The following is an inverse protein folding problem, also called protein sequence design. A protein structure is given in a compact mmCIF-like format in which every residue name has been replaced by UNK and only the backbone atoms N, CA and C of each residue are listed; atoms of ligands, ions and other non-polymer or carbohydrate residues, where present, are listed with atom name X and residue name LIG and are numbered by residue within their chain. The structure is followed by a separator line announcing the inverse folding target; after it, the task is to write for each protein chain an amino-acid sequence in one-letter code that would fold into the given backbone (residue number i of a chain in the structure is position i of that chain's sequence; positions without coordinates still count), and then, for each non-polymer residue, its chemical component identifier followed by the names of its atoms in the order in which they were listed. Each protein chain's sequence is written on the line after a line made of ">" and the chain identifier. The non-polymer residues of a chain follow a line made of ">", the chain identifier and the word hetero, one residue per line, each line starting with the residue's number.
data_IF_131159536283
#
_entry.id   IF_131159536283
#
_cell.length_a   1.000
_cell.length_b   1.000
_cell.length_c   1.000
_cell.angle_alpha   90.00
_cell.angle_beta   90.00
_cell.angle_gamma   90.00
#
_symmetry.space_group_name_H-M   'P 1'
#
loop_
_entity.id
_entity.type
_entity.pdbx_description
1 polymer ?
#
# COMPACT_ATOMS: atom_id res chain seq x y z
N UNK A 1 24.74 21.77 6.43
CA UNK A 1 26.05 21.22 5.29
C UNK A 1 25.56 20.37 4.74
N UNK A 2 25.87 19.81 3.97
CA UNK A 2 25.67 18.47 2.82
C UNK A 2 26.76 17.48 2.94
N UNK A 3 26.39 16.69 3.38
CA UNK A 3 27.73 14.94 2.97
C UNK A 3 27.46 14.72 1.50
N UNK A 4 28.60 14.36 0.60
CA UNK A 4 28.07 13.44 -0.21
C UNK A 4 28.79 12.57 -0.16
N UNK A 5 27.77 10.89 -0.57
CA UNK A 5 27.73 9.82 0.49
C UNK A 5 28.98 9.54 -0.04
N UNK A 6 29.05 9.00 -1.63
CA UNK A 6 29.43 8.53 -2.30
C UNK A 6 31.53 8.98 -2.38
N UNK A 7 31.46 10.08 -2.14
CA UNK A 7 32.81 10.56 -1.52
C UNK A 7 33.77 9.92 -0.21
N UNK A 8 32.68 9.10 0.36
CA UNK A 8 33.10 8.61 1.66
C UNK A 8 33.45 7.28 1.36
N UNK A 9 34.45 6.68 2.45
CA UNK A 9 35.06 5.16 2.45
C UNK A 9 34.28 4.24 3.52
N UNK A 10 33.89 3.39 3.69
CA UNK A 10 33.24 2.22 4.33
C UNK A 10 33.97 1.15 4.38
N UNK A 11 33.87 0.44 5.60
CA UNK A 11 34.27 -0.75 6.02
C UNK A 11 33.15 -1.79 6.02
N UNK A 12 34.14 -2.97 6.21
CA UNK A 12 32.92 -4.52 6.51
C UNK A 12 32.75 -4.15 7.82
N UNK A 13 32.36 -3.07 8.32
CA UNK A 13 31.81 -2.79 10.10
C UNK A 13 30.48 -1.82 10.19
N UNK A 14 29.80 -2.18 10.84
CA UNK A 14 28.63 -1.16 11.47
C UNK A 14 29.37 0.59 11.04
N UNK A 15 29.03 1.35 10.07
CA UNK A 15 29.64 2.23 9.59
C UNK A 15 28.26 3.41 10.22
N UNK A 16 28.73 4.38 10.56
CA UNK A 16 27.38 5.18 10.93
C UNK A 16 27.83 6.94 10.17
N UNK A 17 26.64 7.52 9.51
CA UNK A 17 27.09 9.09 8.62
C UNK A 17 25.55 9.59 9.04
N UNK A 18 25.87 11.21 9.16
CA UNK A 18 27.14 11.61 9.67
C UNK A 18 27.60 11.06 11.44
N UNK A 19 28.80 10.44 11.53
CA UNK A 19 29.29 10.80 13.01
C UNK A 19 28.91 11.76 13.89
N UNK A 20 28.78 12.73 13.50
CA UNK A 20 28.32 13.85 14.32
C UNK A 20 27.75 14.87 13.65
N UNK A 21 26.12 15.71 14.10
CA UNK A 21 25.69 16.52 13.86
C UNK A 21 23.76 16.20 12.73
N UNK A 22 23.90 17.30 12.09
CA UNK A 22 22.81 17.22 11.38
C UNK A 22 23.04 17.69 9.66
N UNK A 23 23.61 16.91 9.61
CA UNK A 23 23.99 17.26 7.80
C UNK A 23 22.94 16.37 6.85
N UNK A 24 22.61 17.08 5.78
CA UNK A 24 21.94 16.44 4.51
C UNK A 24 22.95 15.62 3.90
N UNK A 25 22.35 14.41 3.31
CA UNK A 25 22.86 13.45 2.67
C UNK A 25 22.37 13.80 0.85
N UNK A 26 23.66 13.43 -0.27
CA UNK A 26 23.65 13.64 -1.29
C UNK A 26 24.51 12.60 -1.57
N UNK A 27 23.65 12.02 -2.51
CA UNK A 27 24.37 10.53 -3.40
C UNK A 27 24.29 10.56 -5.00
N UNK A 28 25.12 10.89 -5.53
CA UNK A 28 25.50 11.05 -7.47
C UNK A 28 26.38 10.18 -7.62
N UNK A 29 27.00 9.55 -7.19
CA UNK A 29 27.69 8.48 -7.42
C UNK A 29 27.55 7.30 -6.92
N UNK A 30 28.30 6.26 -6.31
CA UNK A 30 28.38 4.91 -6.04
C UNK A 30 28.69 4.87 -4.32
N UNK A 31 27.54 4.77 -3.52
CA UNK A 31 28.48 4.66 -1.98
C UNK A 31 28.16 2.87 -1.84
N UNK A 32 28.88 2.56 -1.38
CA UNK A 32 28.51 0.80 -0.88
C UNK A 32 28.90 1.08 0.31
N UNK A 33 28.19 0.84 1.63
CA UNK A 33 28.88 0.58 2.92
C UNK A 33 29.86 -0.99 3.41
N UNK A 34 29.07 -1.91 2.70
CA UNK A 34 29.45 -3.14 2.50
C UNK A 34 29.25 -3.86 3.77
N UNK A 35 28.87 -4.82 4.34
CA UNK A 35 28.60 -5.76 5.05
C UNK A 35 28.69 -5.28 6.83
N UNK A 36 27.51 -5.05 7.51
CA UNK A 36 27.51 -4.03 8.79
C UNK A 36 26.02 -3.95 9.28
N UNK A 37 25.96 -3.60 10.28
CA UNK A 37 24.36 -2.37 10.36
C UNK A 37 24.86 -1.41 10.53
N UNK A 38 24.66 -0.66 9.27
CA UNK A 38 25.36 0.86 9.19
C UNK A 38 23.97 1.51 9.18
N UNK A 39 24.12 2.68 9.51
CA UNK A 39 23.12 4.31 9.91
C UNK A 39 23.34 5.00 8.91
N UNK A 40 22.77 5.33 8.15
CA UNK A 40 22.35 6.47 7.16
C UNK A 40 21.60 7.66 7.76
N UNK A 41 21.79 8.39 7.70
CA UNK A 41 21.24 9.29 8.77
C UNK A 41 20.79 11.53 7.76
N UNK A 42 20.09 11.40 7.21
CA UNK A 42 20.26 12.97 6.59
C UNK A 42 19.38 13.87 6.70
N UNK A 43 19.75 14.78 7.89
CA UNK A 43 18.87 15.83 8.04
C UNK A 43 18.74 16.88 7.62
N UNK A 44 17.94 17.40 7.39
CA UNK A 44 18.13 19.54 6.81
C UNK A 44 17.03 20.43 7.20
N UNK A 45 17.67 21.62 8.35
CA UNK A 45 17.05 22.59 8.47
C UNK A 45 17.02 23.30 7.32
N UNK A 46 16.41 23.94 6.33
CA UNK A 46 16.25 24.53 5.33
C UNK A 46 15.32 24.66 4.54
N UNK A 47 14.67 25.98 3.60
CA UNK A 47 14.22 25.71 2.42
C UNK A 47 14.87 24.88 1.26
N UNK A 48 14.11 24.24 0.62
CA UNK A 48 14.62 23.34 -0.84
C UNK A 48 15.34 21.72 -0.96
N UNK A 49 15.26 21.25 -0.16
CA UNK A 49 15.74 19.99 0.28
C UNK A 49 15.15 19.03 1.21
N UNK A 50 15.56 17.93 0.79
CA UNK A 50 15.11 16.43 1.15
C UNK A 50 16.89 15.97 2.23
N UNK A 51 16.34 15.24 3.37
CA UNK A 51 17.27 15.04 4.49
C UNK A 51 17.70 13.95 3.96
N UNK A 52 17.87 12.89 2.57
CA UNK A 52 18.42 12.40 1.79
C UNK A 52 18.04 12.78 0.47
N UNK A 53 19.05 12.90 -0.41
CA UNK A 53 18.56 13.13 -1.88
C UNK A 53 19.66 12.51 -2.82
N UNK A 54 19.30 11.43 -3.12
CA UNK A 54 19.82 9.81 -4.01
C UNK A 54 19.41 10.20 -5.76
N UNK A 55 20.60 10.50 -6.30
CA UNK A 55 20.42 10.07 -8.02
C UNK A 55 21.48 8.98 -8.44
N UNK A 56 22.49 8.55 -7.48
CA UNK A 56 22.67 7.69 -7.89
C UNK A 56 22.88 6.44 -7.44
N UNK A 57 23.41 5.25 -6.82
CA UNK A 57 23.10 4.13 -5.84
C UNK A 57 24.09 4.41 -4.39
N UNK A 58 23.55 3.62 -3.59
CA UNK A 58 23.78 3.60 -2.09
C UNK A 58 23.53 2.23 -1.89
N UNK A 59 24.22 1.23 -1.57
CA UNK A 59 24.29 -0.24 -1.43
C UNK A 59 24.76 -0.27 0.24
N UNK A 60 24.20 -0.87 1.01
CA UNK A 60 24.20 -1.03 2.27
C UNK A 60 24.95 -1.88 2.82
N UNK A 61 24.21 -3.36 2.14
CA UNK A 61 24.92 -4.75 2.02
C UNK A 61 24.42 -5.59 3.11
N UNK A 62 24.96 -6.96 3.01
CA UNK A 62 23.86 -7.71 4.69
C UNK A 62 24.56 -7.14 5.80
N UNK A 63 23.28 -6.91 6.62
CA UNK A 63 23.43 -6.90 7.82
C UNK A 63 22.02 -6.32 7.85
N UNK A 64 21.56 -5.44 9.38
CA UNK A 64 20.37 -4.86 9.26
C UNK A 64 20.68 -3.35 9.35
N UNK A 65 20.38 -2.88 8.73
CA UNK A 65 20.74 -1.69 8.14
C UNK A 65 19.56 -0.41 8.40
N UNK A 66 20.20 0.91 8.69
CA UNK A 66 19.26 2.10 9.27
C UNK A 66 19.24 3.24 7.87
N UNK A 67 18.40 3.47 7.10
CA UNK A 67 18.34 5.10 6.03
C UNK A 67 17.07 5.79 6.59
N UNK A 68 17.71 6.61 6.77
CA UNK A 68 16.81 7.85 7.73
C UNK A 68 17.06 9.19 7.10
N UNK A 69 16.10 9.85 6.04
CA UNK A 69 16.28 11.38 5.68
C UNK A 69 14.71 12.03 6.46
N UNK A 70 14.93 13.00 7.06
CA UNK A 70 14.56 14.51 8.06
C UNK A 70 14.36 15.56 7.06
N UNK A 71 13.23 15.97 6.66
CA UNK A 71 12.98 17.59 6.69
C UNK A 71 12.16 17.83 8.14
N UNK A 72 13.49 19.00 8.44
CA UNK A 72 12.63 19.10 10.22
C UNK A 72 12.18 20.62 9.83
N UNK A 73 11.68 21.12 8.81
CA UNK A 73 11.43 22.49 8.47
C UNK A 73 9.88 22.54 8.20
N UNK A 74 8.64 23.34 8.92
CA UNK A 74 7.66 24.04 8.42
C UNK A 74 7.89 25.06 7.53
N UNK A 75 8.51 24.85 6.43
CA UNK A 75 8.26 25.50 5.06
C UNK A 75 7.34 25.22 4.17
N UNK A 76 6.54 26.40 3.35
CA UNK A 76 5.43 26.44 2.43
C UNK A 76 6.05 25.78 1.22
N UNK A 77 7.29 25.33 1.35
CA UNK A 77 7.93 24.63 0.15
C UNK A 77 8.10 23.33 0.07
N UNK A 78 7.90 22.37 -0.69
CA UNK A 78 7.44 20.82 -0.33
C UNK A 78 9.23 19.96 -0.12
N UNK A 79 9.62 20.32 1.26
CA UNK A 79 10.63 19.30 1.29
C UNK A 79 10.41 17.84 1.68
N UNK A 80 11.29 16.62 1.82
CA UNK A 80 10.91 15.59 1.84
C UNK A 80 11.86 14.90 3.00
N UNK A 81 11.55 13.68 3.39
CA UNK A 81 12.60 12.68 4.43
C UNK A 81 13.58 12.24 3.44
N UNK A 82 13.21 11.48 2.21
CA UNK A 82 14.56 10.50 1.40
C UNK A 82 13.53 11.01 0.16
N UNK A 83 14.56 11.29 -0.94
CA UNK A 83 14.01 11.45 -2.32
C UNK A 83 15.58 10.75 -3.37
N UNK A 84 14.81 9.38 -3.67
CA UNK A 84 15.51 8.67 -5.12
C UNK A 84 14.85 9.11 -6.21
N UNK A 85 15.88 9.94 -6.82
CA UNK A 85 15.19 10.16 -8.18
C UNK A 85 16.38 10.00 -9.32
N UNK A 86 15.99 8.66 -9.78
CA UNK A 86 17.13 8.04 -10.63
C UNK A 86 17.43 7.37 -10.27
N UNK A 87 17.90 7.11 -8.98
CA UNK A 87 18.61 6.38 -7.97
C UNK A 87 18.40 4.89 -7.79
N UNK A 88 19.29 4.80 -7.26
CA UNK A 88 19.02 2.91 -6.44
C UNK A 88 19.62 3.06 -4.81
N UNK A 89 18.30 2.70 -4.11
CA UNK A 89 19.07 2.16 -2.92
C UNK A 89 18.85 0.55 -2.38
N UNK A 90 19.42 -0.11 -2.24
CA UNK A 90 19.63 -1.43 -1.75
C UNK A 90 20.19 -1.93 -0.51
N UNK A 91 19.61 -2.66 0.18
CA UNK A 91 20.11 -3.02 1.43
C UNK A 91 20.54 -4.42 1.83
N UNK A 92 19.84 -5.17 0.51
CA UNK A 92 20.33 -6.56 0.72
C UNK A 92 19.62 -7.65 1.51
N UNK A 93 20.48 -8.42 2.21
CA UNK A 93 20.28 -9.07 3.15
C UNK A 93 20.37 -8.49 4.85
N UNK A 94 19.03 -8.79 5.38
CA UNK A 94 18.94 -8.33 7.02
C UNK A 94 17.74 -8.01 7.32
N UNK A 95 17.15 -7.53 8.62
CA UNK A 95 15.87 -6.31 8.58
C UNK A 95 15.72 -5.42 8.83
N UNK A 96 15.96 -4.95 7.85
CA UNK A 96 16.54 -3.13 7.28
C UNK A 96 15.28 -2.24 7.40
N UNK A 97 15.61 -0.57 7.61
CA UNK A 97 14.81 0.25 7.96
C UNK A 97 15.23 1.57 7.27
N UNK A 98 14.14 1.71 6.20
CA UNK A 98 14.05 3.27 5.86
C UNK A 98 12.96 3.86 6.27
N UNK A 99 13.41 5.09 6.97
CA UNK A 99 12.84 6.33 7.51
C UNK A 99 12.72 7.30 6.67
N UNK A 100 11.35 7.86 5.83
CA UNK A 100 11.46 9.14 5.25
C UNK A 100 10.12 10.26 6.31
N UNK A 101 10.96 11.25 6.57
CA UNK A 101 9.74 12.37 7.34
C UNK A 101 10.50 13.40 6.58
N UNK A 102 9.02 14.05 5.97
CA UNK A 102 8.92 14.89 5.13
C UNK A 102 7.46 16.21 5.92
N UNK A 103 8.17 17.74 5.78
CA UNK A 103 7.01 18.12 6.01
C UNK A 103 5.91 18.42 4.87
N UNK A 104 6.04 19.51 4.18
CA UNK A 104 5.29 19.89 3.26
C UNK A 104 5.36 18.77 1.95
N UNK A 105 6.33 18.01 1.99
CA UNK A 105 6.56 17.40 0.66
C UNK A 105 5.90 15.92 0.65
N UNK A 106 7.10 14.42 0.47
CA UNK A 106 7.22 13.57 0.35
C UNK A 106 7.67 12.90 1.84
N UNK A 107 6.89 11.51 2.72
CA UNK A 107 8.24 10.85 3.52
C UNK A 107 9.43 10.71 2.63
N UNK A 108 8.88 9.24 1.95
CA UNK A 108 9.69 8.94 0.91
C UNK A 108 8.98 9.46 -0.46
N UNK A 109 9.77 9.39 -1.67
CA UNK A 109 9.69 9.79 -2.82
C UNK A 109 10.43 8.98 -3.25
N UNK A 110 9.82 8.36 -4.97
CA UNK A 110 10.89 7.46 -5.36
C UNK A 110 10.28 7.77 -6.88
N UNK A 111 11.38 8.12 -7.52
CA UNK A 111 11.13 8.12 -9.23
C UNK A 111 12.43 8.02 -10.05
N UNK A 112 11.61 7.33 -11.31
CA UNK A 112 12.64 6.62 -12.03
C UNK A 112 13.91 5.89 -11.22
N UNK A 113 13.98 5.42 -10.38
CA UNK A 113 14.58 5.08 -9.78
C UNK A 113 14.09 4.12 -8.82
N UNK A 114 14.75 2.71 -7.94
CA UNK A 114 14.92 1.98 -7.17
C UNK A 114 14.71 1.69 -5.70
N UNK A 115 13.70 1.29 -4.82
CA UNK A 115 14.06 1.32 -3.48
C UNK A 115 14.22 -0.33 -3.75
N UNK A 116 15.11 -1.07 -2.83
CA UNK A 116 15.11 -2.23 -2.75
C UNK A 116 15.65 -2.57 -1.17
N UNK A 117 14.83 -3.13 -0.61
CA UNK A 117 15.66 -4.03 0.86
C UNK A 117 16.04 -5.10 0.61
N UNK A 118 15.45 -5.99 0.17
CA UNK A 118 16.38 -7.33 -0.28
C UNK A 118 15.82 -8.15 0.65
N UNK A 119 16.29 -9.42 0.92
CA UNK A 119 16.06 -10.56 1.90
C UNK A 119 15.88 -10.27 3.92
N UNK A 120 14.98 -10.65 4.11
CA UNK A 120 14.61 -9.72 5.64
C UNK A 120 13.26 -9.59 5.65
N UNK A 121 12.85 -8.99 6.97
CA UNK A 121 11.79 -8.70 7.60
C UNK A 121 12.07 -6.88 7.74
N UNK A 122 11.37 -6.37 6.54
CA UNK A 122 11.68 -5.07 6.09
C UNK A 122 11.23 -3.87 6.80
N UNK A 123 11.46 -2.59 7.08
CA UNK A 123 10.17 -1.67 7.27
C UNK A 123 10.60 -0.70 6.48
N UNK A 124 9.59 0.25 5.50
CA UNK A 124 9.48 0.99 4.36
C UNK A 124 8.51 2.22 5.17
N UNK A 125 8.72 3.16 6.07
CA UNK A 125 8.20 4.27 6.64
C UNK A 125 8.34 5.96 6.32
N UNK A 126 7.47 6.16 5.77
CA UNK A 126 7.11 7.59 4.86
C UNK A 126 6.14 8.29 5.90
N UNK A 127 6.42 9.35 6.18
CA UNK A 127 5.79 10.79 7.00
C UNK A 127 5.94 11.77 6.49
N UNK A 128 4.81 12.10 5.98
CA UNK A 128 4.49 13.60 5.50
C UNK A 128 3.39 14.36 5.67
N UNK A 129 2.93 15.55 5.14
CA UNK A 129 1.64 16.65 5.04
C UNK A 129 1.13 15.74 3.61
N UNK A 130 2.29 16.23 2.49
CA UNK A 130 1.44 15.83 1.42
C UNK A 130 1.32 14.32 1.11
N UNK A 131 2.33 13.82 1.10
CA UNK A 131 2.31 11.69 0.68
C UNK A 131 3.63 11.27 1.45
N UNK A 132 2.62 10.09 2.58
CA UNK A 132 3.80 9.55 3.14
C UNK A 132 4.82 8.45 2.28
N UNK A 133 4.67 7.63 1.36
CA UNK A 133 4.90 6.98 0.71
C UNK A 133 4.77 7.36 -0.96
N UNK A 134 5.74 7.94 -1.68
CA UNK A 134 5.49 8.33 -3.18
C UNK A 134 6.28 7.37 -4.26
N UNK A 135 5.25 6.65 -4.63
CA UNK A 135 5.90 5.46 -6.03
C UNK A 135 5.52 6.18 -7.06
N UNK A 136 6.59 7.47 -7.97
CA UNK A 136 6.08 8.17 -9.11
C UNK A 136 7.07 7.95 -10.55
N UNK A 137 6.81 8.43 -11.53
CA UNK A 137 7.70 8.30 -12.72
C UNK A 137 8.29 6.99 -12.46
N UNK A 138 8.13 5.56 -13.16
CA UNK A 138 8.56 4.76 -13.50
C UNK A 138 9.66 4.55 -12.16
N UNK A 139 9.28 4.82 -10.84
CA UNK A 139 9.55 4.57 -9.42
C UNK A 139 9.10 3.03 -8.94
N UNK A 140 10.31 2.37 -8.34
CA UNK A 140 9.82 1.39 -8.49
C UNK A 140 9.86 0.87 -6.06
N UNK A 141 9.39 0.37 -5.45
CA UNK A 141 9.66 0.00 -4.23
C UNK A 141 9.93 -1.76 -4.46
N UNK A 142 10.67 -2.04 -3.92
CA UNK A 142 10.58 -4.17 -3.72
C UNK A 142 11.24 -4.44 -2.34
N UNK A 143 10.44 -4.79 -2.01
CA UNK A 143 11.50 -5.37 -0.60
C UNK A 143 11.47 -6.97 -0.11
N UNK A 144 11.08 -7.39 -1.23
CA UNK A 144 11.89 -9.03 -1.78
C UNK A 144 11.32 -10.19 -0.62
N UNK A 145 12.30 -10.66 0.07
CA UNK A 145 11.03 -11.39 1.08
C UNK A 145 11.07 -11.89 2.28
N UNK A 146 10.87 -11.49 3.22
CA UNK A 146 10.37 -11.87 4.10
C UNK A 146 8.89 -11.34 5.07
N UNK A 147 8.39 -10.76 6.14
CA UNK A 147 7.55 -10.49 6.70
C UNK A 147 7.87 -8.81 6.50
N UNK A 148 7.76 -8.08 5.51
CA UNK A 148 7.40 -6.61 5.29
C UNK A 148 6.99 -5.61 5.68
N UNK A 149 7.34 -4.41 5.63
CA UNK A 149 5.85 -3.28 6.36
C UNK A 149 6.42 -2.03 5.60
N UNK A 150 5.18 -2.05 4.87
CA UNK A 150 5.30 -0.63 3.99
C UNK A 150 4.05 0.38 4.55
N UNK A 151 5.08 1.44 5.18
CA UNK A 151 3.61 2.10 5.78
C UNK A 151 3.89 3.84 5.75
N UNK A 152 2.41 4.22 5.21
CA UNK A 152 3.01 5.79 4.58
C UNK A 152 1.77 6.78 5.57
N UNK A 153 2.24 7.95 5.95
CA UNK A 153 1.08 8.51 6.42
C UNK A 153 1.33 9.98 5.54
N UNK A 154 0.06 10.39 5.53
CA UNK A 154 0.12 11.96 4.87
C UNK A 154 -1.08 12.06 4.63
N UNK A 155 -1.22 13.08 3.49
CA UNK A 155 -2.44 13.38 2.81
C UNK A 155 -3.00 12.65 2.24
N UNK A 156 -2.06 11.79 1.39
CA UNK A 156 -1.65 10.47 1.24
C UNK A 156 -1.08 9.78 1.56
N UNK A 157 -1.52 8.66 2.12
CA UNK A 157 -0.95 7.52 2.97
C UNK A 157 0.24 7.03 1.98
N UNK A 158 -0.01 6.09 1.06
CA UNK A 158 0.68 5.49 0.52
C UNK A 158 0.14 5.32 -1.04
N UNK A 159 0.91 6.31 -1.85
CA UNK A 159 0.78 7.02 -3.41
C UNK A 159 1.18 5.78 -4.52
N UNK A 160 1.34 4.98 -5.48
CA UNK A 160 1.31 4.08 -6.03
C UNK A 160 0.92 4.45 -7.35
N UNK A 161 2.15 5.03 -8.12
CA UNK A 161 1.64 5.23 -9.85
C UNK A 161 2.44 4.30 -10.79
N UNK A 162 3.55 3.38 -10.05
CA UNK A 162 4.10 2.25 -10.52
C UNK A 162 4.45 1.39 -10.19
N UNK A 163 4.99 0.69 -9.23
CA UNK A 163 5.53 -1.20 -8.59
C UNK A 163 5.63 -0.36 -7.11
N UNK A 164 4.77 -1.54 -6.51
CA UNK A 164 4.75 -1.76 -5.15
C UNK A 164 5.16 -3.32 -5.23
N UNK A 165 6.44 -4.09 -4.63
CA UNK A 165 6.28 -5.23 -4.71
C UNK A 165 6.60 -5.32 -3.20
N UNK A 166 6.08 -6.72 -2.60
CA UNK A 166 6.73 -7.36 -1.54
C UNK A 166 6.91 -8.50 -1.11
N UNK A 167 7.05 -9.61 -2.45
CA UNK A 167 7.52 -10.82 -2.46
C UNK A 167 7.15 -11.90 -1.43
N UNK A 168 7.85 -12.61 -1.30
CA UNK A 168 7.69 -13.86 -0.33
C UNK A 168 7.25 -13.66 1.36
N UNK A 169 6.41 -13.95 2.03
CA UNK A 169 6.09 -13.61 3.20
C UNK A 169 4.88 -12.93 3.86
N UNK A 170 4.39 -12.88 4.95
CA UNK A 170 3.19 -12.24 5.72
C UNK A 170 3.66 -10.54 5.28
N UNK A 171 3.17 -10.02 4.22
CA UNK A 171 3.44 -8.36 4.15
C UNK A 171 2.13 -7.61 4.87
N UNK A 172 2.69 -6.72 4.96
CA UNK A 172 1.74 -5.24 5.36
C UNK A 172 1.81 -4.34 4.49
N UNK A 173 1.11 -3.31 4.00
CA UNK A 173 0.91 -2.44 3.45
C UNK A 173 0.16 -1.51 4.16
N UNK A 174 0.33 -0.25 4.63
CA UNK A 174 -0.68 0.16 4.88
C UNK A 174 -0.50 1.92 4.87
N UNK A 175 -1.61 2.73 4.79
CA UNK A 175 -1.61 3.80 4.46
C UNK A 175 -2.70 4.20 4.95
N UNK A 176 -2.20 5.50 5.65
CA UNK A 176 -3.40 6.84 6.32
C UNK A 176 -3.27 8.26 5.91
N UNK A 177 -4.66 7.99 5.34
CA UNK A 177 -4.54 9.69 4.89
C UNK A 177 -5.04 10.67 6.05
N UNK A 178 -4.19 11.72 5.92
CA UNK A 178 -5.11 12.51 7.39
C UNK A 178 -5.16 14.05 6.74
N UNK A 179 -5.34 14.24 5.32
CA UNK A 179 -6.32 15.27 5.04
C UNK A 179 -7.73 15.13 4.51
N UNK A 180 -8.55 15.91 4.54
CA UNK A 180 -9.97 16.19 4.16
C UNK A 180 -10.22 15.92 3.25
N UNK A 181 -10.54 14.63 2.51
CA UNK A 181 -10.80 14.17 1.48
C UNK A 181 -9.84 13.60 0.51
N UNK A 182 -8.80 13.38 1.21
CA UNK A 182 -7.42 12.52 1.00
C UNK A 182 -7.70 11.26 0.88
N UNK A 183 -6.21 10.39 0.86
CA UNK A 183 -6.57 8.86 0.55
C UNK A 183 -5.68 8.36 1.65
N UNK A 184 -6.40 7.11 1.95
CA UNK A 184 -5.78 6.24 2.65
C UNK A 184 -4.18 5.75 1.68
N UNK A 185 -4.80 4.83 0.62
CA UNK A 185 -4.18 3.93 -0.43
C UNK A 185 -4.54 4.62 -1.61
N UNK A 186 -3.68 5.29 -2.64
CA UNK A 186 -3.99 5.47 -3.98
C UNK A 186 -3.04 4.59 -4.51
N UNK A 187 -3.52 3.71 -5.71
CA UNK A 187 -3.13 3.23 -6.25
C UNK A 187 -3.55 3.09 -8.28
N UNK A 188 -2.54 3.80 -8.68
CA UNK A 188 -2.65 3.79 -10.22
C UNK A 188 -1.66 2.40 -11.21
N UNK A 189 -0.30 2.27 -10.55
CA UNK A 189 0.21 1.13 -10.95
C UNK A 189 -0.10 -0.27 -10.38
N UNK A 190 0.43 -0.78 -9.94
CA UNK A 190 0.97 -2.37 -9.58
C UNK A 190 1.19 -2.03 -7.99
N UNK A 191 0.33 -2.82 -7.40
CA UNK A 191 0.63 -3.24 -5.75
C UNK A 191 0.68 -4.86 -6.09
N UNK A 192 1.75 -5.91 -5.37
CA UNK A 192 1.90 -7.31 -5.65
C UNK A 192 2.39 -7.82 -4.31
N UNK A 193 1.74 -8.43 -3.60
CA UNK A 193 2.32 -8.68 -2.00
C UNK A 193 2.89 -10.28 -2.25
N UNK A 194 2.73 -10.81 -3.26
CA UNK A 194 3.77 -11.99 -3.75
C UNK A 194 2.68 -13.50 -2.97
N UNK A 195 3.46 -13.88 -2.25
CA UNK A 195 2.90 -15.20 -1.15
C UNK A 195 3.24 -14.94 0.05
N UNK A 196 2.00 -15.04 0.56
CA UNK A 196 1.86 -15.63 2.12
C UNK A 196 0.52 -14.82 2.47
N UNK A 197 0.28 -14.36 3.88
CA UNK A 197 -0.69 -13.97 4.47
C UNK A 197 -1.05 -12.48 4.59
N UNK A 198 -1.26 -11.52 3.45
CA UNK A 198 -1.18 -10.11 3.61
C UNK A 198 -2.29 -9.67 3.75
N UNK A 199 -1.18 -8.32 4.19
CA UNK A 199 -2.13 -7.29 5.07
C UNK A 199 -2.06 -6.01 3.99
N UNK A 200 -3.27 -5.39 3.04
CA UNK A 200 -3.38 -3.98 2.70
C UNK A 200 -4.53 -3.43 3.33
N UNK A 201 -4.17 -2.40 4.16
CA UNK A 201 -4.85 -1.39 4.16
C UNK A 201 -4.57 -0.30 4.56
N UNK A 202 -6.09 0.71 3.77
CA UNK A 202 -5.77 1.96 3.20
C UNK A 202 -7.31 2.76 4.74
N UNK A 203 -6.57 3.92 5.00
CA UNK A 203 -7.98 4.28 5.96
C UNK A 203 -7.95 6.03 5.61
N UNK A 204 -8.72 6.54 5.43
CA UNK A 204 -9.05 8.13 5.37
C UNK A 204 -10.34 8.18 6.00
N UNK A 205 -10.49 9.02 7.28
CA UNK A 205 -11.69 8.98 7.57
C UNK A 205 -12.82 9.73 7.17
N UNK A 206 -12.27 10.90 6.12
CA UNK A 206 -13.40 11.90 5.31
C UNK A 206 -12.77 11.85 4.18
N UNK A 207 -11.71 11.26 3.51
CA UNK A 207 -11.88 10.43 1.74
C UNK A 207 -12.28 9.16 1.71
N UNK A 208 -11.44 8.73 0.95
CA UNK A 208 -11.35 7.33 0.25
C UNK A 208 -10.12 6.37 1.44
N UNK A 209 -10.43 5.36 1.55
CA UNK A 209 -10.05 4.28 2.23
C UNK A 209 -8.59 3.84 1.46
N UNK A 210 -9.07 3.20 0.10
CA UNK A 210 -8.21 2.75 -0.88
C UNK A 210 -8.66 3.33 -2.45
N UNK A 211 -8.21 3.55 -3.04
CA UNK A 211 -8.36 4.02 -4.66
C UNK A 211 -7.96 3.52 -5.38
N UNK A 212 -8.37 2.71 -6.31
CA UNK A 212 -7.60 1.00 -7.57
C UNK A 212 -8.13 2.33 -8.60
N UNK A 213 -7.16 2.50 -9.53
CA UNK A 213 -7.89 3.38 -10.62
C UNK A 213 -7.68 2.50 -11.72
N UNK A 214 -8.25 3.22 -12.85
CA UNK A 214 -8.77 2.35 -13.93
C UNK A 214 -7.41 2.15 -14.64
N UNK A 215 -6.66 0.30 -15.01
CA UNK A 215 -5.92 -0.14 -15.53
C UNK A 215 -4.91 -0.04 -14.66
N UNK A 216 -5.13 -0.12 -13.19
CA UNK A 216 -4.26 -0.29 -12.45
C UNK A 216 -4.99 -1.85 -11.36
N UNK A 217 -3.75 -2.73 -10.23
CA UNK A 217 -3.87 -3.69 -9.82
C UNK A 217 -3.45 -3.93 -9.00
N UNK A 218 -4.28 -4.44 -7.83
CA UNK A 218 -3.93 -4.87 -6.46
C UNK A 218 -3.93 -6.26 -6.44
N UNK A 219 -2.42 -6.68 -6.58
CA UNK A 219 -2.94 -8.44 -6.25
C UNK A 219 -2.47 -8.70 -4.86
N UNK A 220 -2.78 -9.99 -4.41
CA UNK A 220 -1.76 -10.56 -2.92
C UNK A 220 -1.42 -11.90 -2.97
N UNK A 221 -1.82 -12.46 -4.23
CA UNK A 221 -1.28 -13.72 -4.42
C UNK A 221 -1.62 -15.18 -4.13
N UNK A 222 -1.26 -15.43 -3.08
CA UNK A 222 -1.00 -16.84 -2.12
C UNK A 222 -1.06 -16.81 -1.06
N UNK A 223 -2.27 -17.07 0.06
CA UNK A 223 -2.22 -17.08 1.55
C UNK A 223 -3.31 -16.83 1.74
N UNK A 224 -3.69 -16.52 2.94
CA UNK A 224 -4.86 -15.99 3.62
C UNK A 224 -4.51 -14.49 3.71
N UNK A 225 -5.03 -13.71 2.91
CA UNK A 225 -4.70 -12.15 2.65
C UNK A 225 -5.96 -11.34 2.65
N UNK A 226 -5.95 -10.18 3.40
CA UNK A 226 -6.66 -9.25 3.35
C UNK A 226 -6.67 -8.02 3.53
N UNK A 227 -7.41 -7.70 2.64
CA UNK A 227 -7.48 -5.91 2.19
C UNK A 227 -8.58 -5.58 2.81
N UNK A 228 -8.43 -4.01 3.68
CA UNK A 228 -9.03 -3.54 4.20
C UNK A 228 -9.23 -2.06 3.86
N UNK A 229 -10.38 -1.34 3.35
CA UNK A 229 -10.15 -0.04 2.97
C UNK A 229 -11.59 0.40 4.16
N UNK A 230 -11.05 1.76 4.68
CA UNK A 230 -11.57 2.34 5.63
C UNK A 230 -12.09 3.80 5.36
N UNK A 231 -13.26 4.60 4.75
CA UNK A 231 -13.62 6.21 4.95
C UNK A 231 -14.77 6.37 4.55
N UNK A 232 -15.26 7.66 4.18
CA UNK A 232 -16.41 8.02 3.48
C UNK A 232 -16.49 7.11 2.35
N UNK A 233 -15.85 6.34 1.73
CA UNK A 233 -15.75 4.96 0.88
C UNK A 233 -14.65 4.57 1.06
N UNK A 234 -14.69 3.12 1.54
CA UNK A 234 -13.96 1.97 2.18
C UNK A 234 -13.17 1.63 0.91
N UNK A 235 -13.64 1.28 0.20
CA UNK A 235 -12.89 0.59 -1.34
C UNK A 235 -13.13 1.45 -2.70
N UNK A 236 -12.95 2.13 -3.37
CA UNK A 236 -13.42 2.77 -4.84
C UNK A 236 -12.25 1.77 -5.90
N UNK A 237 -12.89 1.37 -6.69
CA UNK A 237 -12.05 -0.04 -7.73
C UNK A 237 -12.78 0.61 -8.99
N UNK A 238 -11.55 0.77 -9.81
CA UNK A 238 -12.06 1.00 -11.26
C UNK A 238 -11.00 0.20 -12.13
N UNK A 239 -10.01 -0.80 -11.12
CA UNK A 239 -9.33 -1.57 -12.11
C UNK A 239 -9.54 -3.05 -11.64
N UNK A 240 -8.40 -3.67 -11.19
CA UNK A 240 -8.40 -5.07 -10.85
C UNK A 240 -7.93 -4.87 -9.38
N UNK A 241 -8.46 -6.15 -8.45
CA UNK A 241 -8.47 -6.29 -7.02
C UNK A 241 -8.12 -7.84 -6.93
N UNK A 242 -7.26 -8.62 -7.09
CA UNK A 242 -7.21 -10.18 -7.06
C UNK A 242 -6.37 -10.72 -5.86
N UNK A 243 -7.77 -11.49 -5.22
CA UNK A 243 -6.68 -12.44 -3.57
C UNK A 243 -5.91 -13.97 -3.76
N UNK A 244 -6.28 -14.28 -5.40
CA UNK A 244 -5.63 -15.60 -5.40
C UNK A 244 -6.05 -16.74 -5.10
N UNK A 245 -5.39 -17.35 -4.35
CA UNK A 245 -5.39 -18.63 -3.55
C UNK A 245 -5.88 -18.31 -2.26
N UNK A 246 -6.63 -18.71 -1.58
CA UNK A 246 -6.92 -19.08 -0.24
C UNK A 246 -7.98 -18.65 0.63
N UNK A 247 -7.61 -18.43 2.04
CA UNK A 247 -8.96 -17.88 2.92
C UNK A 247 -8.93 -17.23 2.53
N UNK A 248 -9.58 -15.59 1.81
CA UNK A 248 -8.89 -14.57 1.91
C UNK A 248 -10.41 -13.64 2.35
N UNK A 249 -9.82 -12.11 2.26
CA UNK A 249 -10.71 -11.03 3.23
C UNK A 249 -10.52 -9.73 2.78
N UNK A 250 -11.79 -9.09 2.21
CA UNK A 250 -11.83 -7.98 1.95
C UNK A 250 -13.25 -7.13 2.68
N UNK A 251 -12.34 -5.86 3.27
CA UNK A 251 -13.66 -5.12 4.03
C UNK A 251 -13.88 -4.02 3.46
N UNK A 252 -14.79 -3.33 3.07
CA UNK A 252 -15.33 -2.04 2.60
C UNK A 252 -15.68 -1.23 3.48
N UNK A 253 -15.43 -0.96 4.75
CA UNK A 253 -16.05 -0.16 5.91
C UNK A 253 -15.82 1.40 5.11
N UNK A 254 -17.13 1.60 4.81
CA UNK A 254 -17.65 2.80 3.70
C UNK A 254 -18.38 2.86 2.63
N UNK A 255 -18.40 1.40 2.10
CA UNK A 255 -18.87 0.64 0.81
C UNK A 255 -17.93 0.71 0.26
N UNK A 256 -18.26 -0.10 -1.23
CA UNK A 256 -17.51 -0.05 -2.38
C UNK A 256 -18.08 1.18 -3.43
N UNK A 257 -16.74 1.64 -4.10
CA UNK A 257 -17.51 2.49 -5.64
C UNK A 257 -16.61 2.08 -6.96
N UNK A 258 -17.16 2.53 -7.91
CA UNK A 258 -16.26 2.48 -9.09
C UNK A 258 -17.08 1.12 -9.89
N UNK A 259 -16.35 1.17 -11.09
CA UNK A 259 -16.84 -0.18 -12.31
C UNK A 259 -16.08 -1.34 -12.20
N UNK A 260 -14.85 -1.57 -11.36
CA UNK A 260 -13.64 -2.58 -11.62
C UNK A 260 -14.38 -3.75 -11.41
N UNK A 261 -13.02 -4.63 -11.08
CA UNK A 261 -13.82 -5.71 -10.94
C UNK A 261 -12.86 -6.73 -9.90
N UNK A 262 -13.38 -7.53 -8.42
CA UNK A 262 -12.86 -8.45 -7.53
C UNK A 262 -13.03 -9.80 -7.56
N UNK A 263 -11.86 -10.09 -7.75
CA UNK A 263 -11.69 -11.57 -7.69
C UNK A 263 -10.90 -12.36 -6.79
N UNK A 264 -12.09 -12.65 -6.06
CA UNK A 264 -11.23 -13.66 -4.56
C UNK A 264 -10.72 -15.10 -4.60
N UNK A 265 -10.77 -15.68 -6.06
CA UNK A 265 -10.39 -16.48 -6.65
C UNK A 265 -10.55 -17.95 -6.14
N UNK A 266 -9.74 -18.74 -5.27
CA UNK A 266 -10.09 -20.10 -4.71
C UNK A 266 -9.97 -19.94 -3.32
N UNK A 267 -11.02 -21.20 -2.77
CA UNK A 267 -11.21 -21.39 -1.19
C UNK A 267 -12.54 -20.74 -0.83
N UNK A 268 -11.76 -20.50 0.50
CA UNK A 268 -13.33 -19.51 1.42
C UNK A 268 -13.35 -18.29 1.87
N UNK A 269 -13.23 -17.75 0.62
CA UNK A 269 -13.80 -16.05 0.94
C UNK A 269 -14.52 -15.03 1.51
N UNK A 270 -14.01 -13.96 1.99
CA UNK A 270 -15.03 -13.05 2.54
C UNK A 270 -15.00 -11.97 2.16
N UNK A 271 -16.29 -11.18 1.84
CA UNK A 271 -16.20 -9.97 1.12
C UNK A 271 -17.15 -9.57 1.59
N UNK A 272 -16.96 -8.20 2.62
CA UNK A 272 -17.62 -7.19 3.41
C UNK A 272 -18.04 -5.88 2.74
N UNK A 273 -19.25 -5.16 2.67
CA UNK A 273 -19.23 -4.39 2.07
C UNK A 273 -20.45 -4.31 1.09
N UNK A 274 -21.32 -3.24 0.77
CA UNK A 274 -22.07 -2.66 0.03
C UNK A 274 -21.59 -1.74 -1.49
N UNK A 275 -21.52 -1.94 -2.36
CA UNK A 275 -21.44 -0.48 -3.71
C UNK A 275 -21.54 -0.71 -5.25
N UNK A 276 -21.15 -0.14 -5.73
CA UNK A 276 -21.15 -0.50 -7.07
C UNK A 276 -19.78 -1.44 -7.45
N UNK A 277 -19.79 -2.07 -8.71
CA UNK A 277 -18.60 -3.06 -8.97
C UNK A 277 -19.10 -4.18 -9.12
N UNK A 278 -18.07 -5.33 -9.93
CA UNK A 278 -18.38 -6.91 -10.25
C UNK A 278 -17.24 -7.31 -9.10
N UNK A 279 -17.95 -8.47 -8.21
CA UNK A 279 -17.42 -8.79 -7.51
C UNK A 279 -17.66 -10.24 -7.86
N UNK A 280 -16.37 -11.50 -8.01
CA UNK A 280 -16.63 -12.95 -8.24
C UNK A 280 -15.76 -13.54 -7.01
N UNK A 281 -16.86 -14.28 -6.72
CA UNK A 281 -16.13 -14.98 -5.25
C UNK A 281 -15.40 -16.52 -6.04
N UNK A 282 -15.61 -16.95 -6.93
CA UNK A 282 -14.20 -18.15 -7.83
C UNK A 282 -14.49 -19.34 -7.60
N UNK A 283 -13.88 -20.06 -7.17
CA UNK A 283 -14.06 -21.49 -6.25
C UNK A 283 -13.97 -21.97 -5.17
N UNK A 284 -15.26 -21.43 -4.62
CA UNK A 284 -15.31 -21.81 -2.97
C UNK A 284 -16.90 -22.19 -2.36
N UNK A 285 -16.56 -21.62 -1.45
CA UNK A 285 -17.69 -21.33 -0.17
C UNK A 285 -17.74 -20.11 0.29
N UNK A 286 -17.97 -19.06 -0.29
CA UNK A 286 -17.67 -17.95 -0.80
C UNK A 286 -18.78 -17.29 0.01
N UNK A 287 -18.29 -16.19 1.03
CA UNK A 287 -19.43 -14.99 1.58
C UNK A 287 -19.38 -13.96 0.96
N UNK A 288 -20.39 -13.58 0.79
CA UNK A 288 -20.55 -12.27 1.21
C UNK A 288 -21.68 -11.71 2.07
N UNK A 289 -21.00 -10.16 2.95
CA UNK A 289 -21.92 -10.05 3.65
C UNK A 289 -22.29 -8.73 3.78
N UNK A 290 -23.69 -7.98 3.23
CA UNK A 290 -24.24 -6.77 3.37
C UNK A 290 -23.93 -6.26 4.98
N UNK A 291 -23.76 -4.72 4.45
CA UNK A 291 -24.07 -3.73 5.80
C UNK A 291 -25.61 -3.52 5.60
N UNK A 292 -26.07 -2.39 6.76
CA UNK A 292 -27.33 -1.75 6.78
C UNK A 292 -27.68 -1.43 5.54
N UNK A 293 -28.98 -1.79 5.50
CA UNK A 293 -29.44 -1.18 4.04
C UNK A 293 -31.06 -2.07 3.60
N UNK A 294 -31.78 -1.92 2.65
CA UNK A 294 -32.74 -1.76 1.47
C UNK A 294 -32.29 -2.34 0.31
N UNK A 295 -32.22 -3.89 0.13
CA UNK A 295 -31.54 -4.33 -1.19
C UNK A 295 -32.57 -4.70 -1.97
N UNK A 296 -32.89 -4.67 -3.09
CA UNK A 296 -34.07 -5.50 -3.85
C UNK A 296 -32.68 -6.44 -4.71
N UNK A 297 -33.16 -7.89 -4.99
CA UNK A 297 -32.68 -8.80 -5.12
C UNK A 297 -32.71 -9.03 -7.08
N UNK A 298 -31.36 -9.18 -8.38
CA UNK A 298 -32.06 -9.48 -9.57
C UNK A 298 -31.26 -10.36 -9.54
N UNK A 299 -32.00 -11.37 -10.40
CA UNK A 299 -31.18 -12.65 -10.85
C UNK A 299 -31.20 -12.78 -12.58
N UNK A 300 -29.62 -13.00 -13.10
CA UNK A 300 -29.91 -13.30 -14.43
C UNK A 300 -28.80 -14.26 -14.38
N UNK A 301 -29.18 -15.57 -15.13
CA UNK A 301 -28.23 -16.47 -15.42
C UNK A 301 -27.29 -17.15 -13.83
N UNK A 302 -26.18 -16.59 -14.09
CA UNK A 302 -25.48 -17.28 -12.96
C UNK A 302 -25.01 -15.80 -11.82
N UNK A 303 -25.62 -14.61 -11.77
CA UNK A 303 -25.53 -13.29 -11.62
C UNK A 303 -26.57 -12.92 -10.59
N UNK A 304 -26.30 -12.68 -9.70
CA UNK A 304 -26.85 -12.10 -8.64
C UNK A 304 -26.89 -10.27 -8.32
N UNK A 305 -27.56 -9.62 -8.51
CA UNK A 305 -27.37 -8.51 -8.01
C UNK A 305 -28.31 -8.10 -6.95
N UNK A 306 -27.48 -6.94 -6.20
CA UNK A 306 -28.32 -6.18 -5.49
C UNK A 306 -28.26 -4.77 -5.40
N UNK A 307 -29.66 -4.15 -5.33
CA UNK A 307 -29.50 -2.70 -5.77
C UNK A 307 -30.08 -2.19 -4.54
N UNK A 308 -29.73 -1.06 -4.13
CA UNK A 308 -30.14 -0.16 -3.16
C UNK A 308 -29.60 1.47 -3.54
N UNK A 309 -31.11 2.34 -3.46
CA UNK A 309 -31.02 3.46 -3.71
C UNK A 309 -30.28 4.15 -5.00
N UNK A 310 -30.39 3.69 -5.87
CA UNK A 310 -30.26 3.03 -7.71
C UNK A 310 -28.82 2.88 -8.06
N UNK A 311 -27.85 2.42 -6.83
CA UNK A 311 -26.32 1.89 -7.00
C UNK A 311 -26.99 0.06 -7.29
N UNK A 312 -26.10 -0.49 -7.86
CA UNK A 312 -26.33 -1.92 -8.03
C UNK A 312 -24.71 -2.78 -7.66
N UNK A 313 -24.65 -3.74 -7.06
CA UNK A 313 -23.72 -4.30 -6.66
C UNK A 313 -23.99 -5.89 -7.95
N UNK A 314 -22.83 -6.29 -8.43
CA UNK A 314 -22.62 -7.37 -9.44
C UNK A 314 -22.18 -8.22 -8.91
N UNK A 315 -22.48 -9.58 -8.56
CA UNK A 315 -21.79 -10.75 -8.10
C UNK A 315 -22.00 -11.70 -8.47
N UNK A 316 -21.30 -12.72 -8.23
CA UNK A 316 -21.55 -14.03 -9.33
C UNK A 316 -20.58 -15.07 -8.69
N UNK A 317 -20.66 -16.11 -8.92
CA UNK A 317 -19.52 -17.04 -7.69
C UNK A 317 -19.60 -17.33 -6.35
N UNK A 318 -21.16 -16.87 -5.48
CA UNK A 318 -20.58 -16.80 -4.19
C UNK A 318 -21.52 -17.68 -3.81
N UNK A 319 -21.33 -18.74 -2.51
CA UNK A 319 -22.36 -19.72 -1.75
C UNK A 319 -23.42 -19.18 -0.65
N UNK A 320 -22.58 -18.05 -0.06
CA UNK A 320 -23.40 -17.94 1.12
C UNK A 320 -23.77 -16.30 1.28
N UNK A 321 -24.65 -15.77 1.61
CA UNK A 321 -24.89 -14.21 1.88
C UNK A 321 -24.88 -14.48 3.37
N UNK A 322 -24.66 -13.16 4.47
CA UNK A 322 -24.93 -12.94 5.33
C UNK A 322 -25.42 -11.30 5.44
N UNK A 323 -26.68 -11.24 5.75
CA UNK A 323 -27.26 -10.30 5.80
C UNK A 323 -27.78 -9.52 7.02
N UNK A 324 -27.32 -9.01 8.21
CA UNK A 324 -27.89 -8.92 9.89
C UNK A 324 -27.52 -10.27 10.32
N UNK A 325 -28.31 -10.60 10.84
CA UNK A 325 -28.36 -11.65 11.91
C UNK A 325 -28.63 -12.65 11.10
N UNK A 326 -29.02 -12.73 10.08
CA UNK A 326 -29.79 -13.68 8.59
C UNK A 326 -28.67 -14.17 7.68
N UNK A 327 -28.50 -15.54 7.55
CA UNK A 327 -27.63 -16.51 6.81
C UNK A 327 -28.46 -16.86 5.82
N UNK A 328 -28.09 -16.77 4.22
CA UNK A 328 -28.37 -17.60 3.16
C UNK A 328 -27.51 -18.26 2.24
N UNK A 329 -28.43 -19.30 1.47
CA UNK A 329 -27.61 -19.75 0.45
C UNK A 329 -28.21 -19.01 -0.60
N UNK A 330 -26.99 -18.92 -1.73
CA UNK A 330 -27.20 -17.46 -3.01
C UNK A 330 -28.43 -18.55 -3.67
N UNK A 331 -27.88 -20.10 -3.35
CA UNK A 331 -29.22 -20.61 -4.70
C UNK A 331 -31.06 -20.85 -4.27
N UNK A 332 -31.05 -20.29 -2.59
CA UNK A 332 -32.54 -19.63 -2.08
C UNK A 332 -33.04 -18.39 -2.75
N UNK A 333 -32.03 -17.42 -3.11
CA UNK A 333 -32.69 -16.41 -3.48
C UNK A 333 -33.14 -16.34 -4.35
N UNK A 334 -34.68 -15.59 -4.60
CA UNK A 334 -35.61 -15.36 -5.48
C UNK A 334 -35.32 -13.86 -6.36
N UNK A 335 -35.43 -13.88 -7.43
CA UNK A 335 -35.64 -12.46 -8.37
C UNK A 335 -36.71 -11.38 -8.04
N UNK A 336 -36.39 -10.34 -7.56
CA UNK A 336 -37.56 -9.34 -6.92
C UNK A 336 -37.70 -9.43 -5.24
N UNK A 337 -36.94 -10.05 -5.28
CA UNK A 337 -36.93 -10.72 -3.23
C UNK A 337 -36.21 -9.22 -2.33
N UNK A 338 -36.80 -8.53 -1.67
CA UNK A 338 -36.45 -7.40 -0.71
C UNK A 338 -35.57 -8.21 0.31
N UNK A 339 -34.25 -7.58 0.91
CA UNK A 339 -33.58 -8.23 1.75
C UNK A 339 -33.43 -6.74 2.78
N UNK A 340 -33.68 -6.76 4.04
CA UNK A 340 -33.39 -5.63 4.96
C UNK A 340 -32.56 -5.92 5.58
N UNK A 341 -31.47 -5.32 6.03
CA UNK A 341 -30.49 -5.26 6.90
C UNK A 341 -30.38 -4.45 7.80
N UNK A 342 -30.88 -4.82 9.28
CA UNK A 342 -31.10 -3.75 10.09
C UNK A 342 -29.61 -3.59 11.06
#
# INVERSE_FOLDING_TARGET
>A
MAIELSNLTFTNKADIVPISGTEQIINTGIANTFAGNDIITGTITGSDRFGILNSGTINTGAGDDIITGICDENTIIPGGGIRNEGGTINTDDGDDIITGTGQAGSGIFTSLGTINTGDGNDKIIGTAIDSGVNVNYQGIIDTGKGNDIITGTGGYGVENYFIITTGDGNDKITGNGTLTGGYGIVNVGTMDTGAGNDKITGTNTTGWGIYNYSGSTIDTGAGKDKIIGTGSTGIYNNGIINTGNGEDSIIADGGFNGIGSVFLGKDKDYLKGFGSGNFYGGSGKDTLELTTGNYTIGISGATVNFTSNGITMNTSEFEKLIAGSTKYDFASLTDGQTIIVA
#
